data_IF_871556624166
#
_entry.id   IF_871556624166
#
_cell.length_a   1.000
_cell.length_b   1.000
_cell.length_c   1.000
_cell.angle_alpha   90.00
_cell.angle_beta   90.00
_cell.angle_gamma   90.00
#
_symmetry.space_group_name_H-M   'P 1'
#
loop_
_entity.id
_entity.type
_entity.pdbx_description
1 polymer ?
#
# COMPACT_ATOMS: atom_id res chain seq x y z
N UNK A 1 29.37 -4.15 5.92
CA UNK A 1 28.19 -3.37 5.02
C UNK A 1 26.80 -4.45 5.13
N UNK A 2 25.52 -3.93 5.47
CA UNK A 2 24.39 -4.47 5.29
C UNK A 2 24.12 -4.13 4.16
N UNK A 3 24.16 -5.52 3.11
CA UNK A 3 23.56 -5.11 1.60
C UNK A 3 22.23 -5.10 1.99
N UNK A 4 21.52 -3.75 1.53
CA UNK A 4 20.16 -3.42 1.19
C UNK A 4 19.60 -3.87 -0.07
N UNK A 5 18.94 -3.84 0.32
CA UNK A 5 18.25 -4.99 -1.12
C UNK A 5 16.88 -3.64 -1.31
N UNK A 6 17.33 -4.26 -2.99
CA UNK A 6 16.89 -2.80 -4.23
C UNK A 6 15.04 -3.34 -3.39
N UNK A 7 14.41 -2.28 -3.70
CA UNK A 7 12.61 -2.84 -4.17
C UNK A 7 12.66 -3.58 -5.00
N UNK A 8 13.22 -3.44 -6.37
CA UNK A 8 13.12 -4.28 -7.60
C UNK A 8 13.21 -6.04 -6.90
N UNK A 9 14.76 -6.01 -6.46
CA UNK A 9 14.86 -7.03 -5.90
C UNK A 9 13.95 -7.77 -4.99
N UNK A 10 12.89 -7.20 -3.85
CA UNK A 10 12.56 -7.49 -3.03
C UNK A 10 10.85 -7.81 -3.94
N UNK A 11 10.75 -7.12 -4.87
CA UNK A 11 9.39 -7.17 -5.31
C UNK A 11 9.41 -8.30 -5.99
N UNK A 12 10.46 -9.15 -6.75
CA UNK A 12 10.42 -9.96 -7.84
C UNK A 12 11.09 -11.46 -6.31
N UNK A 13 11.26 -11.17 -5.29
CA UNK A 13 10.94 -12.45 -4.30
C UNK A 13 9.79 -12.37 -4.27
N UNK A 14 9.00 -11.76 -4.01
CA UNK A 14 7.32 -11.91 -3.86
C UNK A 14 6.72 -12.15 -5.05
N UNK A 15 6.82 -12.01 -5.78
CA UNK A 15 6.85 -12.52 -7.22
C UNK A 15 7.06 -14.27 -7.34
N UNK A 16 7.90 -14.48 -7.10
CA UNK A 16 8.04 -15.85 -7.35
C UNK A 16 7.64 -16.87 -5.57
N UNK A 17 7.18 -15.92 -5.09
CA UNK A 17 6.50 -16.60 -3.94
C UNK A 17 7.07 -16.89 -2.21
N UNK A 18 7.76 -15.73 -2.24
CA UNK A 18 8.54 -15.29 -0.85
C UNK A 18 7.75 -14.15 -0.44
N UNK A 19 6.65 -14.41 0.36
CA UNK A 19 5.93 -13.76 0.92
C UNK A 19 6.60 -12.70 2.19
N UNK A 20 7.50 -13.32 2.71
CA UNK A 20 8.46 -12.57 3.63
C UNK A 20 9.07 -11.72 3.15
N UNK A 21 9.36 -11.45 1.78
CA UNK A 21 10.10 -10.31 1.43
C UNK A 21 9.37 -8.73 1.09
N UNK A 22 8.15 -8.97 0.63
CA UNK A 22 6.64 -8.08 1.21
C UNK A 22 6.81 -7.25 2.44
N UNK A 23 7.28 -7.89 3.75
CA UNK A 23 6.80 -7.72 4.63
C UNK A 23 8.05 -6.19 5.06
N UNK A 24 9.40 -6.62 4.43
CA UNK A 24 10.16 -5.57 4.25
C UNK A 24 9.88 -4.37 3.16
N UNK A 25 9.39 -4.54 2.25
CA UNK A 25 8.16 -3.62 1.41
C UNK A 25 7.52 -2.77 2.26
N UNK A 26 6.69 -3.35 3.22
CA UNK A 26 6.11 -2.72 4.27
C UNK A 26 6.61 -2.39 4.97
N UNK A 27 7.24 -2.62 6.08
CA UNK A 27 8.36 -2.02 6.91
C UNK A 27 8.74 -0.63 6.03
N UNK A 28 9.77 -0.69 5.24
CA UNK A 28 10.47 0.56 4.03
C UNK A 28 9.23 1.44 3.85
N UNK A 29 8.05 1.29 3.86
CA UNK A 29 7.02 2.41 2.78
C UNK A 29 5.68 2.87 3.89
N UNK A 30 5.12 1.91 5.26
CA UNK A 30 4.25 1.93 6.22
C UNK A 30 4.28 3.26 6.72
N UNK A 31 5.16 4.33 6.86
CA UNK A 31 5.27 5.71 7.23
C UNK A 31 5.07 6.67 6.44
N UNK A 32 5.42 5.84 5.01
CA UNK A 32 5.26 7.37 3.79
C UNK A 32 3.91 7.11 3.56
N UNK A 33 3.38 5.88 3.59
CA UNK A 33 1.77 5.32 3.14
C UNK A 33 0.75 6.16 4.30
N UNK A 34 1.19 5.97 5.34
CA UNK A 34 0.65 6.33 6.63
C UNK A 34 0.40 8.41 6.30
N UNK A 35 1.51 8.64 6.10
CA UNK A 35 1.71 10.03 6.16
C UNK A 35 0.99 10.57 4.68
N UNK A 36 0.82 9.71 3.76
CA UNK A 36 0.14 10.16 2.56
C UNK A 36 -1.50 9.90 3.06
N UNK A 37 -2.08 8.87 3.44
CA UNK A 37 -3.36 8.70 3.60
C UNK A 37 -3.85 9.30 4.65
N UNK A 38 -3.04 10.14 5.38
CA UNK A 38 -3.43 11.02 6.77
C UNK A 38 -3.90 12.26 5.83
N UNK A 39 -3.30 12.66 4.56
CA UNK A 39 -3.97 13.60 3.99
C UNK A 39 -5.04 13.78 3.51
N UNK A 40 -6.18 12.28 2.92
CA UNK A 40 -7.56 12.26 2.66
C UNK A 40 -7.95 11.47 4.37
N UNK A 41 -8.19 10.98 5.23
CA UNK A 41 -8.65 10.48 6.48
C UNK A 41 -8.54 10.68 7.63
N UNK A 42 -9.67 10.48 8.64
CA UNK A 42 -9.05 10.63 9.76
C UNK A 42 -7.96 10.07 10.38
N UNK A 43 -7.56 10.57 11.76
CA UNK A 43 -5.80 10.23 12.16
C UNK A 43 -6.69 8.67 12.44
N UNK A 44 -7.85 8.42 13.05
CA UNK A 44 -8.36 7.26 13.83
C UNK A 44 -8.05 6.07 12.43
N UNK A 45 -8.69 5.95 11.37
CA UNK A 45 -8.75 5.49 10.18
C UNK A 45 -7.44 5.00 9.35
N UNK A 46 -6.40 5.94 9.98
CA UNK A 46 -4.96 5.88 8.54
C UNK A 46 -4.74 4.47 8.95
N UNK A 47 -4.94 4.28 10.46
CA UNK A 47 -3.66 2.27 10.10
C UNK A 47 -4.64 1.46 9.58
N UNK A 48 -6.33 1.21 9.18
CA UNK A 48 -7.09 0.58 8.17
C UNK A 48 -6.89 0.94 7.10
N UNK A 49 -6.69 2.00 6.60
CA UNK A 49 -6.48 2.36 5.29
C UNK A 49 -5.07 1.81 4.65
N UNK A 50 -4.62 2.26 5.30
CA UNK A 50 -2.63 2.04 5.23
C UNK A 50 -2.74 0.31 5.01
N UNK A 51 -3.48 -0.36 6.12
CA UNK A 51 -3.55 -2.26 6.13
C UNK A 51 -4.03 -2.31 4.71
N UNK A 52 -5.08 -2.10 4.57
CA UNK A 52 -5.76 -2.62 3.08
C UNK A 52 -5.19 -1.87 1.56
N UNK A 53 -4.58 -0.79 1.96
CA UNK A 53 -3.94 -0.81 0.47
C UNK A 53 -2.30 -1.33 0.53
N UNK A 54 -1.89 -1.94 1.32
CA UNK A 54 -0.88 -3.10 1.51
C UNK A 54 -1.31 -4.49 1.63
N UNK A 55 -2.84 -4.75 1.77
CA UNK A 55 -3.42 -5.73 1.40
C UNK A 55 -3.82 -5.90 -0.12
N UNK A 56 -3.77 -5.16 -0.74
CA UNK A 56 -4.33 -4.87 -2.07
C UNK A 56 -3.25 -4.67 -2.78
N UNK A 57 -2.16 -4.07 -2.04
CA UNK A 57 -0.79 -4.14 -3.00
C UNK A 57 -0.26 -5.59 -3.50
N UNK A 58 -0.26 -6.38 -1.82
CA UNK A 58 0.02 -8.06 -2.24
C UNK A 58 -0.32 -8.42 -3.22
N UNK A 59 -1.97 -8.11 -3.15
CA UNK A 59 -2.81 -9.09 -3.98
C UNK A 59 -2.09 -8.79 -5.27
N UNK A 60 -2.39 -7.53 -5.88
CA UNK A 60 -2.18 -7.05 -6.92
C UNK A 60 -0.48 -7.24 -7.43
N UNK A 61 0.58 -7.30 -6.83
CA UNK A 61 1.81 -7.37 -7.36
C UNK A 61 2.43 -8.66 -8.01
N UNK A 62 1.80 -9.57 -8.40
CA UNK A 62 2.28 -10.43 -9.42
C UNK A 62 1.65 -9.32 -10.65
N UNK A 63 0.66 -8.77 -10.80
CA UNK A 63 0.79 -7.78 -11.72
C UNK A 63 1.25 -7.13 -12.12
N UNK A 64 2.22 -6.60 -11.16
CA UNK A 64 3.39 -5.34 -11.28
C UNK A 64 4.31 -5.32 -12.28
N UNK A 65 4.38 -4.88 -13.23
CA UNK A 65 5.47 -5.05 -14.63
C UNK A 65 6.60 -4.66 -14.01
N UNK A 66 7.10 -3.36 -13.16
CA UNK A 66 7.73 -2.65 -13.16
C UNK A 66 8.19 -1.39 -14.50
N UNK A 67 7.26 -0.99 -14.97
CA UNK A 67 6.83 0.56 -15.58
C UNK A 67 7.44 1.06 -14.74
N UNK A 68 7.04 1.59 -13.50
CA UNK A 68 7.44 2.49 -12.75
C UNK A 68 8.17 1.61 -11.34
N UNK A 69 8.88 2.66 -11.12
CA UNK A 69 9.06 2.71 -9.24
C UNK A 69 8.09 2.11 -8.27
N UNK A 70 8.50 0.99 -7.83
CA UNK A 70 7.37 0.58 -6.53
C UNK A 70 6.73 1.23 -5.87
N UNK A 71 7.02 2.34 -5.15
CA UNK A 71 6.43 3.26 -4.89
C UNK A 71 5.70 4.12 -5.15
N UNK A 72 6.10 4.33 -6.48
CA UNK A 72 4.97 5.21 -7.17
C UNK A 72 3.75 4.34 -7.65
N UNK A 73 3.74 2.88 -7.84
CA UNK A 73 2.43 2.39 -8.04
C UNK A 73 1.81 2.17 -6.76
N UNK A 74 2.74 1.94 -5.64
CA UNK A 74 2.15 2.06 -4.40
C UNK A 74 1.28 3.46 -3.96
N UNK A 75 1.57 4.20 -4.50
CA UNK A 75 1.45 5.30 -3.74
C UNK A 75 -0.19 5.45 -4.53
N UNK A 76 -0.54 5.29 -5.66
CA UNK A 76 -1.45 5.00 -6.73
C UNK A 76 -2.79 4.53 -6.16
N UNK A 77 -2.28 2.70 -5.20
CA UNK A 77 -2.90 1.98 -4.54
C UNK A 77 -3.56 2.90 -3.30
N UNK A 78 -2.87 3.42 -2.53
CA UNK A 78 -2.89 3.98 -1.60
C UNK A 78 -4.19 4.85 -1.54
N UNK A 79 -3.97 6.04 -2.28
CA UNK A 79 -4.70 7.58 -2.46
C UNK A 79 -5.85 6.37 -3.17
N UNK A 80 -6.32 5.55 -3.99
CA UNK A 80 -7.63 5.12 -4.16
C UNK A 80 -8.01 4.47 -3.34
N UNK A 81 -7.07 3.93 -2.34
CA UNK A 81 -7.97 3.04 -1.03
C UNK A 81 -8.29 4.10 -0.54
N UNK A 82 -7.65 5.00 -0.21
CA UNK A 82 -8.14 6.50 0.73
C UNK A 82 -9.74 6.87 0.13
N UNK A 83 -9.34 7.53 -0.76
CA UNK A 83 -10.81 7.88 -1.75
C UNK A 83 -12.13 6.90 -1.75
N UNK A 84 -11.56 5.58 -2.22
CA UNK A 84 -12.57 4.15 -1.91
C UNK A 84 -13.38 4.35 0.01
N UNK A 85 -12.51 4.97 0.27
CA UNK A 85 -12.65 4.31 1.59
C UNK A 85 -14.00 5.95 2.52
N UNK A 86 -13.39 6.68 1.85
CA UNK A 86 -14.23 8.04 1.50
C UNK A 86 -15.46 8.01 1.23
N UNK A 87 -15.68 7.40 0.08
CA UNK A 87 -17.32 7.47 -0.64
C UNK A 87 -17.97 6.33 0.14
N UNK A 88 -17.04 5.60 0.76
CA UNK A 88 -17.94 4.14 1.54
C UNK A 88 -18.25 4.42 2.81
N UNK A 89 -17.53 5.23 3.55
CA UNK A 89 -18.59 6.33 4.78
C UNK A 89 -19.69 7.25 4.13
N UNK A 90 -19.67 8.11 3.06
CA UNK A 90 -20.37 8.91 2.70
C UNK A 90 -21.75 8.40 1.76
N UNK A 91 -21.60 6.99 1.87
CA UNK A 91 -22.70 6.03 1.25
C UNK A 91 -23.50 5.61 2.56
N UNK A 92 -22.93 4.71 3.99
CA UNK A 92 -23.07 4.72 4.87
C UNK A 92 -24.10 5.67 5.42
N UNK A 93 -23.54 7.37 5.73
CA UNK A 93 -24.43 7.99 6.16
C UNK A 93 -25.43 8.71 5.51
N UNK A 94 -25.92 8.04 4.37
CA UNK A 94 -27.56 8.26 3.60
C UNK A 94 -28.17 7.25 4.25
N UNK A 95 -28.13 6.51 5.37
CA UNK A 95 -29.24 5.41 5.74
C UNK A 95 -29.03 5.78 7.25
N UNK A 96 -29.13 6.65 8.09
CA UNK A 96 -29.33 7.39 8.81
C UNK A 96 -30.27 8.19 9.21
#
# INVERSE_FOLDING_TARGET
MSEQLTDQVLVERVQKGDQKAFNLLVVRYQHKVASLVSRYVPSGDVPDVVQEAFIKAYRALDSFRGDSAFYTWLYRIAVNTAKNYLVAQGASSTFQ
#
